data_IF_050177216012
#
_entry.id   IF_050177216012
#
_cell.length_a   1.000
_cell.length_b   1.000
_cell.length_c   1.000
_cell.angle_alpha   90.00
_cell.angle_beta   90.00
_cell.angle_gamma   90.00
#
_symmetry.space_group_name_H-M   'P 1'
#
loop_
_entity.id
_entity.type
_entity.pdbx_description
1 polymer ?
#
# COMPACT_ATOMS: atom_id res chain seq x y z
N UNK A 1 14.23 1.96 10.98
CA UNK A 1 14.40 3.03 11.74
C UNK A 1 13.00 3.35 12.08
N UNK A 2 12.99 3.36 12.87
CA UNK A 2 11.63 3.89 13.75
C UNK A 2 10.85 5.23 13.70
N UNK A 3 10.62 5.31 12.23
CA UNK A 3 10.06 6.91 12.38
C UNK A 3 9.28 7.18 13.26
N UNK A 4 9.17 7.94 14.61
CA UNK A 4 7.99 8.32 15.54
C UNK A 4 6.96 9.39 14.35
N UNK A 5 6.28 8.59 13.97
CA UNK A 5 5.32 9.48 13.74
C UNK A 5 4.12 9.38 14.56
N UNK A 6 4.32 9.87 15.74
CA UNK A 6 4.35 10.48 16.95
C UNK A 6 3.11 11.57 17.22
N UNK A 7 1.72 11.23 17.35
CA UNK A 7 0.57 12.14 17.45
C UNK A 7 0.25 13.34 16.60
N UNK A 8 0.35 13.96 15.29
CA UNK A 8 0.03 14.99 15.15
C UNK A 8 -1.19 15.75 14.85
N UNK A 9 -1.29 17.34 15.38
CA UNK A 9 -2.26 18.27 15.07
C UNK A 9 -2.13 18.54 14.01
N UNK A 10 -3.11 18.55 13.43
CA UNK A 10 -3.43 19.60 12.27
C UNK A 10 -4.07 21.09 12.46
N UNK A 11 -2.85 21.53 12.85
CA UNK A 11 -2.94 22.83 13.58
C UNK A 11 -3.40 23.91 12.45
N UNK A 12 -4.73 24.47 12.80
CA UNK A 12 -5.29 25.50 12.11
C UNK A 12 -4.61 26.97 12.04
N UNK A 13 -3.50 26.91 13.19
CA UNK A 13 -2.63 27.87 13.41
C UNK A 13 -1.78 27.93 12.68
N UNK A 14 -1.66 27.57 11.30
CA UNK A 14 -0.42 26.93 10.03
C UNK A 14 -0.79 28.45 9.52
N UNK A 15 0.05 29.56 10.30
CA UNK A 15 0.07 30.99 9.87
C UNK A 15 1.62 30.90 9.28
N UNK A 16 2.29 30.02 9.27
CA UNK A 16 3.65 29.99 9.22
C UNK A 16 3.86 29.14 8.10
N UNK A 17 2.88 27.99 7.02
CA UNK A 17 3.32 27.05 6.11
C UNK A 17 3.63 25.77 6.81
N UNK A 18 3.49 25.39 8.21
CA UNK A 18 3.48 24.39 8.47
C UNK A 18 2.11 23.70 9.04
N UNK A 19 1.90 22.64 8.16
CA UNK A 19 0.76 21.96 9.12
C UNK A 19 0.50 20.78 9.69
N UNK A 20 1.16 20.24 10.11
CA UNK A 20 1.54 18.90 10.94
C UNK A 20 2.74 19.25 12.05
N UNK A 21 2.24 19.30 13.39
CA UNK A 21 3.52 19.75 14.09
C UNK A 21 2.70 18.57 15.22
N UNK A 22 4.31 17.47 15.88
CA UNK A 22 3.94 16.34 16.74
C UNK A 22 3.59 16.93 17.91
N UNK A 23 2.10 16.41 18.67
CA UNK A 23 1.85 16.69 19.74
C UNK A 23 3.25 16.80 21.04
N UNK A 24 3.91 15.97 20.70
CA UNK A 24 5.05 15.42 22.16
C UNK A 24 6.03 16.29 22.40
N UNK A 25 7.05 16.68 20.89
CA UNK A 25 8.14 17.52 20.49
C UNK A 25 7.99 18.57 20.48
N UNK A 26 6.36 19.07 20.03
CA UNK A 26 5.81 20.52 18.95
C UNK A 26 7.17 20.83 17.59
N UNK A 27 7.87 19.78 17.35
CA UNK A 27 8.53 19.61 16.10
C UNK A 27 7.51 19.01 14.89
N UNK A 28 7.96 19.90 14.03
CA UNK A 28 7.16 19.97 12.31
C UNK A 28 7.31 18.47 11.69
N UNK A 29 6.56 17.29 11.45
CA UNK A 29 6.64 15.90 10.83
C UNK A 29 7.10 16.82 9.32
N UNK A 30 5.99 17.25 8.90
CA UNK A 30 6.38 17.74 7.10
C UNK A 30 6.97 19.13 6.92
N UNK A 31 7.68 19.15 6.47
CA UNK A 31 8.10 20.48 6.81
C UNK A 31 7.74 21.27 5.32
N UNK A 32 6.97 20.63 4.68
CA UNK A 32 5.79 21.51 3.64
C UNK A 32 4.56 20.98 3.29
N UNK A 33 3.41 21.84 2.79
CA UNK A 33 2.50 20.96 2.10
C UNK A 33 2.81 19.88 1.12
N UNK A 34 4.10 20.38 0.07
CA UNK A 34 4.62 19.24 -0.56
C UNK A 34 4.46 17.66 0.08
N UNK A 35 4.99 17.25 0.87
CA UNK A 35 5.53 16.35 0.94
C UNK A 35 4.40 15.91 1.93
N UNK A 36 2.95 16.24 2.50
CA UNK A 36 1.50 15.79 2.80
C UNK A 36 0.98 15.30 1.43
N UNK A 37 0.91 16.16 0.45
CA UNK A 37 0.51 15.93 -1.00
C UNK A 37 1.13 14.67 -1.26
N UNK A 38 2.45 14.86 -1.27
CA UNK A 38 3.18 13.41 -2.28
C UNK A 38 3.03 11.71 -0.91
N UNK A 39 2.40 11.85 0.46
CA UNK A 39 2.33 10.78 1.06
C UNK A 39 0.93 10.66 0.75
N UNK A 40 -0.02 11.71 0.49
CA UNK A 40 -1.09 11.28 0.11
C UNK A 40 -1.71 11.13 -0.84
N UNK A 41 -1.07 11.23 -2.22
CA UNK A 41 -1.07 10.43 -3.26
C UNK A 41 -0.57 9.30 -3.13
N UNK A 42 0.80 9.09 -2.30
CA UNK A 42 1.21 7.49 -2.33
C UNK A 42 0.13 6.75 -1.88
N UNK A 43 -0.27 7.12 -0.63
CA UNK A 43 -1.45 6.08 0.05
C UNK A 43 -2.29 5.87 -0.82
N UNK A 44 -3.26 6.78 -1.42
CA UNK A 44 -4.24 6.66 -2.53
C UNK A 44 -3.69 6.05 -3.32
N UNK A 45 -2.59 5.74 -4.15
CA UNK A 45 -2.15 4.28 -5.56
C UNK A 45 -2.04 3.15 -4.76
N UNK A 46 -1.37 3.28 -3.36
CA UNK A 46 -1.66 1.87 -2.82
C UNK A 46 -2.70 1.40 -2.16
N UNK A 47 -3.58 2.49 -2.23
CA UNK A 47 -5.22 2.06 -1.02
C UNK A 47 -5.57 0.45 -1.92
N UNK A 48 -5.76 -0.08 -2.95
CA UNK A 48 -6.32 -0.98 -2.88
C UNK A 48 -6.57 -2.56 -2.18
N UNK A 49 -5.43 -2.38 -1.22
CA UNK A 49 -5.08 -3.63 -0.77
C UNK A 49 -6.01 -3.53 0.57
N UNK A 50 -6.84 -1.96 0.81
CA UNK A 50 -7.26 -1.63 1.80
C UNK A 50 -9.26 -1.67 1.46
N UNK A 51 -9.49 -1.87 0.36
CA UNK A 51 -11.16 -2.09 -0.17
C UNK A 51 -11.57 -3.60 0.27
N UNK A 52 -12.84 -3.85 -0.24
CA UNK A 52 -13.47 -4.85 0.52
C UNK A 52 -12.84 -6.44 -0.36
N UNK A 53 -12.64 -7.37 -0.07
CA UNK A 53 -11.86 -8.53 -0.99
C UNK A 53 -12.17 -8.41 -1.99
N UNK A 54 -13.51 -8.56 -2.69
CA UNK A 54 -13.75 -9.24 -3.88
C UNK A 54 -12.97 -7.71 -4.83
N UNK A 55 -12.82 -6.81 -4.53
CA UNK A 55 -12.39 -5.48 -5.14
C UNK A 55 -11.08 -5.69 -5.52
N UNK A 56 -10.59 -6.34 -4.12
CA UNK A 56 -8.82 -6.31 -3.88
C UNK A 56 -8.38 -7.64 -4.85
N UNK A 57 -9.03 -8.62 -4.73
CA UNK A 57 -9.00 -9.84 -5.94
C UNK A 57 -9.00 -9.23 -7.15
N UNK A 58 -10.04 -8.67 -7.47
CA UNK A 58 -10.48 -8.55 -9.48
C UNK A 58 -9.10 -7.37 -9.94
N UNK A 59 -8.46 -6.06 -8.79
CA UNK A 59 -7.71 -5.35 -8.68
C UNK A 59 -6.59 -5.99 -9.13
N UNK A 60 -6.35 -7.28 -7.99
CA UNK A 60 -4.78 -7.93 -7.93
C UNK A 60 -4.34 -8.96 -9.53
N UNK A 61 -5.45 -9.58 -9.81
CA UNK A 61 -4.96 -10.38 -10.96
C UNK A 61 -5.17 -9.16 -12.29
N UNK A 62 -5.97 -8.19 -12.25
CA UNK A 62 -5.52 -7.51 -13.54
C UNK A 62 -4.21 -6.94 -13.57
N UNK A 63 -3.76 -6.60 -11.86
CA UNK A 63 -2.51 -5.82 -12.32
C UNK A 63 -1.45 -7.05 -12.74
N UNK A 64 -1.36 -8.52 -11.76
CA UNK A 64 -0.64 -9.70 -12.47
C UNK A 64 -0.60 -10.08 -13.73
N UNK A 65 -1.92 -9.55 -14.22
CA UNK A 65 -2.06 -9.94 -15.95
C UNK A 65 -1.34 -9.09 -16.70
N UNK A 66 -0.89 -7.43 -16.45
CA UNK A 66 -0.38 -6.81 -16.90
C UNK A 66 1.40 -6.92 -16.80
N UNK A 67 1.34 -7.74 -15.68
CA UNK A 67 3.12 -8.23 -15.33
C UNK A 67 3.38 -9.23 -16.16
N UNK A 68 2.65 -9.98 -16.09
CA UNK A 68 2.87 -11.64 -17.21
C UNK A 68 2.29 -11.01 -18.17
N UNK A 69 1.84 -9.75 -19.14
CA UNK A 69 2.05 -9.68 -20.47
C UNK A 69 3.77 -8.93 -20.91
N UNK A 70 4.42 -8.31 -19.69
CA UNK A 70 5.28 -7.44 -19.56
C UNK A 70 6.67 -8.54 -19.32
N UNK A 71 6.42 -9.73 -18.60
CA UNK A 71 7.25 -10.88 -19.01
C UNK A 71 7.56 -11.95 -20.15
N UNK A 72 6.10 -11.94 -20.70
CA UNK A 72 5.91 -12.92 -22.10
C UNK A 72 7.03 -11.44 -23.11
N UNK A 73 6.96 -10.57 -22.86
CA UNK A 73 7.70 -9.54 -23.34
C UNK A 73 8.75 -9.62 -23.84
N UNK A 74 9.20 -9.36 -22.18
CA UNK A 74 10.80 -10.03 -21.97
C UNK A 74 10.99 -11.00 -22.53
N UNK A 75 10.62 -12.02 -22.45
CA UNK A 75 11.05 -13.59 -23.08
C UNK A 75 11.05 -13.43 -24.48
N UNK A 76 9.87 -12.79 -25.22
CA UNK A 76 9.92 -12.69 -26.63
C UNK A 76 11.68 -11.98 -26.92
N UNK A 77 11.81 -10.83 -26.05
CA UNK A 77 13.09 -9.81 -26.62
C UNK A 77 14.53 -10.35 -26.40
N UNK A 78 14.03 -11.63 -25.26
CA UNK A 78 15.41 -12.67 -24.89
C UNK A 78 16.07 -11.47 -23.50
N UNK A 79 15.73 -10.60 -22.77
CA UNK A 79 15.72 -9.77 -21.82
C UNK A 79 14.88 -11.01 -20.41
N UNK A 80 15.63 -10.74 -19.38
CA UNK A 80 15.94 -11.36 -17.87
C UNK A 80 14.42 -10.73 -17.67
N UNK A 81 13.90 -11.98 -17.51
CA UNK A 81 12.55 -11.29 -17.04
C UNK A 81 12.39 -10.87 -15.53
N UNK A 82 11.63 -9.70 -15.56
CA UNK A 82 11.58 -8.62 -14.07
C UNK A 82 10.20 -9.79 -12.70
N UNK A 83 10.84 -9.40 -12.24
CA UNK A 83 10.42 -9.99 -10.79
C UNK A 83 8.49 -9.48 -10.99
N UNK A 84 8.15 -11.15 -10.13
CA UNK A 84 7.01 -10.98 -10.53
C UNK A 84 6.25 -11.26 -11.60
N UNK A 85 6.89 -10.92 -12.86
CA UNK A 85 6.59 -11.12 -14.36
C UNK A 85 6.23 -12.25 -14.75
N UNK A 86 7.14 -13.33 -14.34
CA UNK A 86 6.77 -14.75 -15.00
C UNK A 86 5.72 -15.29 -14.68
N UNK A 87 4.82 -15.50 -15.25
CA UNK A 87 3.32 -16.41 -15.50
C UNK A 87 3.23 -17.54 -14.81
N UNK A 88 4.56 -18.20 -15.52
CA UNK A 88 4.78 -19.84 -14.85
C UNK A 88 5.27 -20.34 -13.50
N UNK A 89 5.79 -19.46 -13.11
CA UNK A 89 6.32 -19.45 -11.38
C UNK A 89 6.35 -18.34 -10.41
N UNK A 90 5.27 -17.36 -11.23
CA UNK A 90 4.49 -16.33 -9.51
C UNK A 90 3.34 -17.09 -9.35
N UNK A 91 3.34 -17.51 -8.30
CA UNK A 91 1.84 -17.26 -7.43
C UNK A 91 1.04 -16.19 -7.13
N UNK A 92 0.29 -15.70 -7.38
CA UNK A 92 -0.48 -14.07 -6.98
C UNK A 92 -0.66 -14.54 -5.92
N UNK A 93 -1.09 -15.11 -4.83
CA UNK A 93 -2.36 -15.27 -4.14
C UNK A 93 -1.23 -15.10 -2.63
N UNK A 94 -0.22 -16.20 -3.00
CA UNK A 94 1.26 -16.30 -1.99
C UNK A 94 1.99 -15.18 -2.11
N UNK A 95 1.91 -14.15 -2.48
CA UNK A 95 2.66 -12.90 -2.96
C UNK A 95 1.97 -11.41 -2.00
N UNK A 96 0.57 -11.73 -1.83
CA UNK A 96 0.00 -10.43 -1.31
C UNK A 96 0.20 -10.55 -0.28
N UNK A 97 0.28 -11.72 1.07
CA UNK A 97 0.36 -11.12 2.45
C UNK A 97 1.58 -10.24 2.40
N UNK A 98 3.09 -10.92 1.75
CA UNK A 98 3.82 -10.10 1.82
C UNK A 98 3.97 -8.48 1.04
N UNK A 99 3.09 -8.01 0.76
CA UNK A 99 2.77 -6.83 -0.35
C UNK A 99 2.45 -6.30 1.21
N UNK A 100 1.33 -6.62 1.39
CA UNK A 100 0.13 -5.84 2.45
C UNK A 100 1.23 -5.93 4.01
N UNK A 101 1.78 -6.89 4.46
CA UNK A 101 2.44 -6.76 5.65
C UNK A 101 4.15 -5.81 5.63
N UNK A 102 4.95 -5.87 4.48
CA UNK A 102 6.04 -5.06 4.07
C UNK A 102 5.83 -3.59 3.62
N UNK A 103 4.63 -3.61 3.30
CA UNK A 103 4.31 -1.85 2.24
C UNK A 103 3.39 -1.34 3.08
N UNK A 104 2.05 -2.07 2.75
CA UNK A 104 0.72 -1.54 2.95
C UNK A 104 0.18 -1.22 4.36
N UNK A 105 0.62 -2.38 5.26
CA UNK A 105 0.42 -2.35 6.28
C UNK A 105 1.08 -1.04 7.57
N UNK A 106 2.63 -1.10 7.15
CA UNK A 106 3.45 -0.09 7.76
C UNK A 106 2.83 1.21 7.46
N UNK A 107 2.74 1.66 5.82
CA UNK A 107 1.81 3.22 5.48
C UNK A 107 1.03 3.46 6.30
N UNK A 108 0.04 2.35 6.17
CA UNK A 108 -1.54 2.89 6.84
C UNK A 108 -1.14 2.63 8.01
N UNK A 109 -0.60 2.60 8.89
CA UNK A 109 -0.08 2.48 10.24
C UNK A 109 0.07 3.61 10.94
N UNK A 110 1.21 4.56 9.96
CA UNK A 110 1.65 5.34 10.45
C UNK A 110 0.76 6.69 9.75
N UNK A 111 -0.51 6.32 9.19
CA UNK A 111 -1.06 7.30 7.89
C UNK A 111 -2.43 7.31 9.93
N UNK A 112 -2.62 6.25 10.29
CA UNK A 112 -3.95 6.43 10.80
C UNK A 112 -3.47 7.27 12.59
N UNK A 113 -2.23 7.35 12.48
CA UNK A 113 -1.83 8.12 13.70
C UNK A 113 -1.99 9.96 13.33
N UNK A 114 -1.50 10.07 12.06
CA UNK A 114 -2.35 11.17 11.65
C UNK A 114 -3.31 11.53 11.38
N UNK A 115 -4.17 10.67 10.84
CA UNK A 115 -5.36 10.74 10.34
C UNK A 115 -6.27 9.33 11.11
N UNK A 116 -6.77 9.35 11.64
CA UNK A 116 -7.69 7.97 12.70
C UNK A 116 -8.57 8.08 11.79
N UNK A 117 -9.55 8.48 11.65
CA UNK A 117 -10.47 8.05 10.35
C UNK A 117 -10.21 6.87 9.21
N UNK A 118 -8.84 6.50 9.17
CA UNK A 118 -8.54 6.04 7.82
C UNK A 118 -8.36 4.54 9.19
N UNK A 119 -8.55 3.95 10.15
CA UNK A 119 -8.48 3.04 10.90
C UNK A 119 -9.49 1.85 10.15
N UNK A 120 -10.07 2.39 9.62
CA UNK A 120 -11.07 1.28 9.16
C UNK A 120 -10.62 0.54 7.63
N UNK A 121 -9.65 1.58 7.15
CA UNK A 121 -9.05 0.93 6.07
C UNK A 121 -7.98 0.28 6.50
N UNK A 122 -7.38 0.19 7.34
CA UNK A 122 -5.79 -0.50 8.24
C UNK A 122 -6.40 -1.79 8.33
N UNK A 123 -7.62 -2.06 9.07
CA UNK A 123 -8.65 -2.95 9.87
C UNK A 123 -9.10 -4.07 8.41
N UNK A 124 -9.45 -3.56 7.42
CA UNK A 124 -10.08 -4.00 6.26
C UNK A 124 -8.34 -4.67 5.50
N UNK A 125 -7.73 -3.62 5.47
CA UNK A 125 -5.71 -4.58 5.00
C UNK A 125 -5.89 -5.49 5.84
N UNK A 126 -5.37 -5.40 7.06
CA UNK A 126 -5.13 -6.97 7.87
C UNK A 126 -5.68 -7.83 7.48
N UNK A 127 -7.46 -7.69 7.52
CA UNK A 127 -8.25 -8.79 7.10
C UNK A 127 -8.18 -8.93 6.15
N UNK A 128 -7.81 -8.48 4.83
CA UNK A 128 -7.64 -9.05 3.31
C UNK A 128 -6.26 -9.95 3.13
N UNK A 129 -5.62 -9.40 4.52
CA UNK A 129 -3.98 -10.41 4.68
C UNK A 129 -4.20 -11.50 4.81
N UNK A 130 -5.15 -11.58 6.09
CA UNK A 130 -5.58 -13.10 6.67
C UNK A 130 -6.23 -14.05 5.49
N UNK A 131 -7.26 -13.61 4.55
CA UNK A 131 -7.88 -13.90 3.53
C UNK A 131 -7.04 -14.65 2.75
N UNK A 132 -5.72 -13.70 1.91
CA UNK A 132 -5.37 -13.79 1.07
C UNK A 132 -4.17 -15.44 1.78
N UNK A 133 -3.83 -15.29 2.81
CA UNK A 133 -2.89 -16.45 3.66
C UNK A 133 -3.75 -17.93 3.60
N UNK A 134 -4.99 -17.14 3.70
CA UNK A 134 -5.39 -19.04 3.34
C UNK A 134 -6.00 -19.02 2.07
N UNK A 135 -6.41 -17.82 1.00
CA UNK A 135 -7.12 -18.23 -0.52
C UNK A 135 -5.83 -19.35 -1.11
N UNK A 136 -6.74 -20.45 -1.62
CA UNK A 136 -6.53 -21.15 -2.69
C UNK A 136 -7.06 -20.70 -4.32
N UNK A 137 -6.01 -20.69 -5.13
CA UNK A 137 -6.11 -20.49 -6.33
C UNK A 137 -6.56 -21.53 -7.31
N UNK A 138 -8.35 -21.13 -7.31
CA UNK A 138 -9.29 -22.27 -8.33
C UNK A 138 -8.26 -21.49 -10.02
N UNK A 139 -9.07 -22.85 -10.32
CA UNK A 139 -8.99 -22.48 -12.38
C UNK A 139 -9.79 -21.64 -13.30
N UNK A 140 -11.00 -20.66 -12.48
CA UNK A 140 -11.13 -19.62 -12.76
C UNK A 140 -10.39 -18.43 -12.34
N UNK A 141 -9.61 -18.30 -11.30
CA UNK A 141 -8.43 -17.52 -11.11
C UNK A 141 -7.52 -17.22 -12.22
N UNK A 142 -7.51 -18.02 -13.05
CA UNK A 142 -5.97 -17.79 -13.96
C UNK A 142 -6.27 -17.66 -15.84
#
# INVERSE_FOLDING_TARGET
MKTKIAQIEISAAAKNGNLFIDRTSGKTIFASQQQLLEISLHAADLSVPTRNFKTVKTWTYLLFEEFFIQGDLEKEKNLPVSFLCDRETTNVAKNQPGFSNFIVIPLFTHLTELMPNLKPMLTQCKANTELWTHYSESEEDK
#
